data_IF_184453984547
#
_entry.id   IF_184453984547
#
_cell.length_a   1.000
_cell.length_b   1.000
_cell.length_c   1.000
_cell.angle_alpha   90.00
_cell.angle_beta   90.00
_cell.angle_gamma   90.00
#
_symmetry.space_group_name_H-M   'P 1'
#
loop_
_entity.id
_entity.type
_entity.pdbx_description
1 polymer ?
#
# COMPACT_ATOMS: atom_id res chain seq x y z
N UNK A 1 -3.13 -2.05 15.67
CA UNK A 1 -3.96 -2.64 14.69
C UNK A 1 -3.83 -4.34 14.60
N UNK A 2 -4.96 -5.05 14.79
CA UNK A 2 -5.03 -6.47 15.11
C UNK A 2 -5.04 -6.83 13.62
N UNK A 3 -4.02 -8.36 13.85
CA UNK A 3 -3.95 -8.81 12.20
C UNK A 3 -5.76 -9.53 11.25
N UNK A 4 -6.31 -9.40 12.05
CA UNK A 4 -7.73 -9.07 11.37
C UNK A 4 -8.36 -7.85 10.75
N UNK A 5 -7.87 -6.47 10.88
CA UNK A 5 -8.07 -5.27 10.64
C UNK A 5 -7.53 -4.94 9.39
N UNK A 6 -6.30 -6.08 8.39
CA UNK A 6 -5.88 -5.94 7.42
C UNK A 6 -6.61 -7.08 6.11
N UNK A 7 -7.36 -7.75 7.30
CA UNK A 7 -7.58 -8.41 6.08
C UNK A 7 -9.26 -8.66 5.95
N UNK A 8 -9.96 -7.59 7.10
CA UNK A 8 -11.48 -7.52 6.79
C UNK A 8 -11.83 -6.15 5.67
N UNK A 9 -10.81 -5.00 6.03
CA UNK A 9 -11.16 -4.31 4.98
C UNK A 9 -11.29 -4.47 3.60
N UNK A 10 -12.56 -4.72 3.61
CA UNK A 10 -13.24 -5.21 2.28
C UNK A 10 -12.40 -4.30 1.17
N UNK A 11 -12.46 -5.04 0.09
CA UNK A 11 -11.74 -4.38 -1.49
C UNK A 11 -12.48 -3.41 -2.03
N UNK A 12 -12.36 -2.21 -1.93
CA UNK A 12 -12.80 -1.16 -2.41
C UNK A 12 -13.14 -1.78 -3.50
N UNK A 13 -14.89 -0.76 -4.16
CA UNK A 13 -15.00 -1.31 -5.60
C UNK A 13 -13.91 -0.98 -6.94
N UNK A 14 -12.79 -0.20 -7.01
CA UNK A 14 -11.70 -0.20 -7.48
C UNK A 14 -10.57 -1.52 -7.18
N UNK A 15 -11.22 -2.42 -8.00
CA UNK A 15 -10.58 -3.94 -8.32
C UNK A 15 -9.24 -3.96 -8.26
N UNK A 16 -7.82 -3.78 -8.35
CA UNK A 16 -6.88 -3.74 -8.99
C UNK A 16 -7.16 -4.87 -9.78
N UNK A 17 -7.17 -5.11 -11.51
CA UNK A 17 -7.77 -5.67 -12.03
C UNK A 17 -6.74 -7.05 -12.10
N UNK A 18 -7.07 -8.22 -11.47
CA UNK A 18 -6.40 -9.47 -11.42
C UNK A 18 -5.81 -9.57 -12.72
N UNK A 19 -4.82 -10.59 -13.29
CA UNK A 19 -4.03 -10.78 -14.54
C UNK A 19 -5.20 -12.12 -15.29
N UNK A 20 -5.43 -12.47 -16.14
CA UNK A 20 -6.24 -13.33 -16.58
C UNK A 20 -5.93 -15.02 -16.22
N UNK A 21 -4.56 -14.70 -15.72
CA UNK A 21 -4.41 -16.28 -14.68
C UNK A 21 -4.69 -15.89 -13.37
N UNK A 22 -5.22 -15.12 -12.82
CA UNK A 22 -5.91 -15.04 -11.40
C UNK A 22 -4.36 -14.45 -10.44
N UNK A 23 -3.54 -13.64 -10.79
CA UNK A 23 -2.44 -12.87 -10.37
C UNK A 23 -2.51 -11.25 -10.27
N UNK A 24 -1.16 -10.78 -10.36
CA UNK A 24 -1.54 -9.19 -10.51
C UNK A 24 -1.03 -8.78 -11.56
N UNK A 25 -0.88 -7.62 -12.11
CA UNK A 25 0.02 -7.37 -13.65
C UNK A 25 -0.29 -5.58 -12.86
N UNK A 26 0.59 -5.13 -11.93
CA UNK A 26 0.66 -3.81 -11.30
C UNK A 26 2.45 -3.22 -11.39
N UNK A 27 2.29 -3.02 -12.87
CA UNK A 27 4.05 -2.80 -12.94
C UNK A 27 4.03 -1.30 -12.22
N UNK A 28 5.74 -0.87 -11.71
CA UNK A 28 5.86 0.14 -10.76
C UNK A 28 5.72 1.51 -12.26
N UNK A 29 4.50 2.70 -12.04
CA UNK A 29 4.73 3.86 -12.42
C UNK A 29 3.20 3.95 -13.29
N UNK A 30 2.99 3.45 -13.93
CA UNK A 30 1.45 3.40 -14.57
C UNK A 30 0.13 3.19 -13.72
N UNK A 31 -0.74 3.85 -14.38
CA UNK A 31 -2.17 3.73 -13.61
C UNK A 31 -2.39 2.54 -12.73
N UNK A 32 -2.23 1.71 -12.80
CA UNK A 32 -2.10 0.71 -12.16
C UNK A 32 -1.69 0.71 -10.42
N UNK A 33 -0.28 1.53 -10.78
CA UNK A 33 0.51 1.25 -9.81
C UNK A 33 0.08 2.25 -9.11
N UNK A 34 -0.30 3.22 -9.63
CA UNK A 34 -1.05 4.57 -8.96
C UNK A 34 -2.62 4.20 -8.52
N UNK A 35 -3.11 3.55 -9.04
CA UNK A 35 -4.41 3.06 -8.37
C UNK A 35 -4.22 2.46 -7.19
N UNK A 36 -3.39 1.28 -6.55
CA UNK A 36 -2.80 0.49 -5.63
C UNK A 36 -2.16 1.65 -4.45
N UNK A 37 -1.75 2.56 -5.41
CA UNK A 37 -1.16 3.67 -4.04
C UNK A 37 -2.04 4.59 -3.39
N UNK A 38 -2.96 4.65 -4.25
CA UNK A 38 -4.16 5.95 -3.93
C UNK A 38 -4.68 5.11 -3.03
N UNK A 39 -4.95 3.64 -3.22
CA UNK A 39 -6.07 3.05 -2.06
C UNK A 39 -5.14 2.66 -1.02
N UNK A 40 -4.15 2.43 -0.65
CA UNK A 40 -3.36 2.46 0.28
C UNK A 40 -3.46 3.62 0.90
N UNK A 41 -3.33 4.63 0.30
CA UNK A 41 -3.29 6.09 1.15
C UNK A 41 -4.80 6.03 1.77
N UNK A 42 -6.04 5.77 0.82
CA UNK A 42 -7.70 5.79 1.27
C UNK A 42 -7.34 4.84 2.98
N UNK A 43 -6.65 3.70 2.82
CA UNK A 43 -7.15 2.74 4.23
C UNK A 43 -5.81 3.66 5.57
N UNK A 44 -4.83 3.63 5.10
CA UNK A 44 -3.81 4.66 6.11
C UNK A 44 -4.88 6.16 6.34
N UNK A 45 -5.48 6.94 5.90
CA UNK A 45 -6.03 8.20 6.24
C UNK A 45 -7.00 7.74 7.46
N UNK A 46 -7.75 6.36 7.36
CA UNK A 46 -8.80 6.12 8.67
C UNK A 46 -7.93 5.61 9.66
N UNK A 47 -6.73 5.19 9.62
CA UNK A 47 -5.79 5.33 10.96
C UNK A 47 -4.91 6.40 11.63
N UNK A 48 -5.62 7.67 11.28
CA UNK A 48 -4.77 8.53 11.89
C UNK A 48 -3.29 8.54 11.36
N UNK A 49 -2.41 8.00 10.08
CA UNK A 49 -1.34 8.32 9.84
C UNK A 49 -1.28 9.21 8.99
N UNK A 50 0.04 10.55 9.25
CA UNK A 50 -0.01 11.44 8.21
C UNK A 50 0.71 10.55 6.94
N UNK A 51 0.22 11.38 5.74
CA UNK A 51 0.75 10.68 4.45
C UNK A 51 2.65 11.53 3.91
N UNK A 52 3.49 10.84 3.58
CA UNK A 52 4.72 11.67 2.68
C UNK A 52 5.16 10.73 1.89
N UNK A 53 5.41 11.67 0.50
CA UNK A 53 5.97 11.07 -0.64
C UNK A 53 7.15 11.87 -0.81
N UNK A 54 8.34 11.04 -1.16
CA UNK A 54 9.76 11.45 -1.18
C UNK A 54 9.55 11.77 -3.10
N UNK A 55 11.21 12.36 -3.29
CA UNK A 55 11.42 12.68 -4.83
C UNK A 55 11.33 11.68 -5.37
N UNK A 56 11.68 10.47 -4.64
CA UNK A 56 11.70 8.76 -5.95
C UNK A 56 10.09 8.28 -5.78
N UNK A 57 9.35 8.97 -5.47
CA UNK A 57 8.18 8.36 -5.25
C UNK A 57 7.82 7.42 -4.19
N UNK A 58 8.88 7.18 -3.00
CA UNK A 58 8.34 6.35 -1.95
C UNK A 58 6.94 6.68 -1.35
N UNK A 59 6.14 6.16 -0.63
CA UNK A 59 4.71 5.78 0.03
C UNK A 59 5.50 5.80 1.52
N UNK A 60 5.46 6.80 2.33
CA UNK A 60 5.05 6.84 3.39
C UNK A 60 4.12 7.22 4.24
N UNK A 61 3.33 6.14 5.33
CA UNK A 61 2.35 5.87 6.35
C UNK A 61 3.06 6.49 7.89
N UNK A 62 2.92 7.54 8.32
CA UNK A 62 3.36 7.81 9.61
C UNK A 62 2.50 7.52 10.33
N UNK A 63 2.35 7.11 11.73
CA UNK A 63 1.41 7.15 12.88
C UNK A 63 2.48 7.88 14.21
N UNK A 64 1.80 8.63 14.58
CA UNK A 64 2.50 10.03 15.41
C UNK A 64 2.87 8.70 16.73
N UNK A 65 4.25 8.56 17.09
CA UNK A 65 4.69 8.17 18.42
C UNK A 65 4.15 8.78 19.95
N UNK A 66 4.56 8.30 20.40
CA UNK A 66 4.29 9.06 22.07
C UNK A 66 5.04 10.06 21.98
N UNK A 67 6.47 10.28 21.72
CA UNK A 67 7.67 10.82 21.38
C UNK A 67 8.18 11.30 20.33
N UNK A 68 7.78 12.69 19.70
CA UNK A 68 8.24 13.05 18.48
C UNK A 68 9.68 12.73 17.80
N UNK A 69 10.24 13.06 18.71
CA UNK A 69 11.45 13.32 18.27
C UNK A 69 12.67 11.98 18.83
N UNK A 70 12.41 10.93 18.90
CA UNK A 70 12.54 9.51 18.66
C UNK A 70 12.83 9.38 16.82
N UNK A 71 13.77 8.79 16.96
CA UNK A 71 13.88 8.07 15.55
C UNK A 71 12.54 6.89 15.45
N UNK A 72 12.39 6.89 13.83
CA UNK A 72 10.94 6.27 13.72
C UNK A 72 11.49 4.43 13.34
N UNK A 73 10.42 3.44 13.93
CA UNK A 73 10.66 2.26 13.45
C UNK A 73 10.02 2.25 11.90
N UNK A 74 10.66 1.43 10.81
CA UNK A 74 10.04 1.59 9.75
C UNK A 74 9.37 0.08 9.33
N UNK A 75 8.84 -0.50 8.55
CA UNK A 75 8.11 -1.75 8.30
C UNK A 75 7.61 -0.89 6.43
N UNK A 76 8.04 -2.17 6.06
CA UNK A 76 7.54 -2.03 4.36
C UNK A 76 7.71 -3.22 3.58
N UNK A 77 7.29 -3.15 2.48
CA UNK A 77 7.96 -3.80 1.27
C UNK A 77 7.51 -2.74 -0.01
N UNK A 78 7.28 -3.49 -1.05
CA UNK A 78 7.04 -2.82 -2.36
C UNK A 78 4.97 -2.72 -2.77
N UNK A 79 5.13 -2.19 -3.48
CA UNK A 79 3.59 -2.24 -4.13
C UNK A 79 3.45 -2.51 -5.58
N UNK A 80 4.54 -2.51 -6.50
CA UNK A 80 4.42 -3.24 -7.89
C UNK A 80 4.81 -4.36 -7.63
N UNK A 81 4.20 -5.27 -8.95
CA UNK A 81 4.33 -6.41 -9.55
C UNK A 81 4.88 -6.81 -10.65
N UNK A 82 5.19 -8.10 -10.82
CA UNK A 82 5.67 -8.23 -12.45
C UNK A 82 4.16 -8.50 -13.14
N UNK A 83 4.49 -8.41 -14.65
CA UNK A 83 3.62 -8.64 -15.34
C UNK A 83 2.31 -9.97 -15.50
N UNK A 84 3.11 -10.93 -14.93
CA UNK A 84 2.51 -12.51 -14.26
C UNK A 84 2.56 -12.25 -13.01
N UNK A 85 2.67 -11.53 -12.39
CA UNK A 85 3.03 -11.66 -10.64
C UNK A 85 2.01 -12.38 -10.01
N UNK A 86 2.61 -13.06 -8.80
CA UNK A 86 1.48 -13.73 -7.69
C UNK A 86 0.66 -12.59 -7.04
N UNK A 87 0.12 -12.94 -6.11
CA UNK A 87 -1.50 -12.34 -5.33
C UNK A 87 -0.22 -11.50 -4.03
N UNK A 88 0.49 -12.01 -4.06
CA UNK A 88 1.03 -11.80 -2.36
C UNK A 88 2.37 -11.01 -2.16
N UNK A 89 2.89 -11.25 -3.72
CA UNK A 89 4.77 -10.86 -3.72
C UNK A 89 4.04 -9.02 -3.74
N UNK A 90 4.56 -8.47 -2.74
CA UNK A 90 4.35 -6.51 -2.25
C UNK A 90 3.09 -6.45 -2.36
N UNK A 91 2.39 -7.02 -1.86
CA UNK A 91 0.45 -6.85 -2.08
C UNK A 91 0.29 -6.16 -0.59
#
# INVERSE_FOLDING_TARGET
MSMETIVEHPPSPRRNRGNKAGGVARVALPDADKAGRDQFVEWVNEFECSVHIDRMGNLFARREGTDPNRDPVVIGSHLDSQPTGGKFDGA
#
